data_IF_733570369572
#
_entry.id   IF_733570369572
#
_cell.length_a   1.000
_cell.length_b   1.000
_cell.length_c   1.000
_cell.angle_alpha   90.00
_cell.angle_beta   90.00
_cell.angle_gamma   90.00
#
_symmetry.space_group_name_H-M   'P 1'
#
loop_
_entity.id
_entity.type
_entity.pdbx_description
1 polymer ?
#
# COMPACT_ATOMS: atom_id res chain seq x y z
N UNK A 1 17.93 -38.94 24.43
CA UNK A 1 17.80 -40.80 24.36
C UNK A 1 16.59 -41.66 24.06
N UNK A 2 17.34 -41.76 22.88
CA UNK A 2 15.99 -42.75 22.18
C UNK A 2 15.72 -43.63 23.07
N UNK A 3 14.38 -43.92 23.24
CA UNK A 3 14.12 -45.17 24.26
C UNK A 3 14.15 -46.27 23.51
N UNK A 4 14.52 -47.62 23.97
CA UNK A 4 14.93 -48.69 23.11
C UNK A 4 13.54 -48.98 22.41
N UNK A 5 13.65 -49.60 21.56
CA UNK A 5 12.51 -50.25 20.33
C UNK A 5 12.20 -51.53 21.62
N UNK A 6 11.28 -51.20 22.68
CA UNK A 6 10.63 -51.79 23.43
C UNK A 6 10.05 -53.11 22.03
N UNK A 7 10.65 -54.41 22.24
CA UNK A 7 10.02 -55.64 21.61
C UNK A 7 9.31 -55.34 20.25
N UNK A 8 9.98 -55.21 19.04
CA UNK A 8 9.35 -55.65 17.92
C UNK A 8 9.15 -57.01 17.49
N UNK A 9 8.29 -57.34 16.84
CA UNK A 9 7.62 -58.72 16.85
C UNK A 9 8.77 -59.18 15.35
N UNK A 10 9.50 -60.45 16.38
CA UNK A 10 10.37 -60.96 15.15
C UNK A 10 9.79 -61.92 13.85
N UNK A 11 8.65 -62.10 14.12
CA UNK A 11 7.39 -62.42 13.29
C UNK A 11 7.43 -61.40 11.55
N UNK A 12 7.94 -61.67 10.51
CA UNK A 12 7.69 -60.77 9.11
C UNK A 12 6.73 -60.96 8.62
N UNK A 13 5.88 -61.54 9.22
CA UNK A 13 4.32 -61.20 8.77
C UNK A 13 3.80 -59.50 9.25
N UNK A 14 4.35 -60.15 10.80
CA UNK A 14 3.68 -58.73 11.41
C UNK A 14 4.29 -57.97 11.45
N UNK A 15 5.78 -57.97 11.33
CA UNK A 15 6.31 -56.45 10.95
C UNK A 15 5.70 -55.54 9.50
N UNK A 16 5.56 -57.26 8.43
CA UNK A 16 5.43 -56.15 7.20
C UNK A 16 3.56 -55.31 7.42
N UNK A 17 2.59 -55.85 8.04
CA UNK A 17 1.41 -55.74 8.58
C UNK A 17 1.69 -53.79 9.28
N UNK A 18 2.58 -54.27 10.28
CA UNK A 18 2.70 -52.89 11.07
C UNK A 18 3.46 -51.75 9.79
N UNK A 19 4.01 -52.37 9.06
CA UNK A 19 4.95 -51.35 7.99
C UNK A 19 3.69 -50.56 7.14
N UNK A 20 3.12 -51.52 6.24
CA UNK A 20 1.85 -50.99 5.78
C UNK A 20 0.79 -50.11 6.47
N UNK A 21 0.63 -50.25 7.23
CA UNK A 21 -0.07 -49.74 8.15
C UNK A 21 0.59 -48.15 8.69
N UNK A 22 1.53 -48.22 9.04
CA UNK A 22 2.44 -46.97 8.87
C UNK A 22 2.95 -46.19 8.22
N UNK A 23 2.07 -46.83 6.42
CA UNK A 23 2.67 -45.87 5.00
C UNK A 23 1.09 -45.90 5.44
N UNK A 24 -0.03 -46.24 5.34
CA UNK A 24 -1.11 -45.46 5.40
C UNK A 24 -1.32 -44.55 6.05
N UNK A 25 -0.59 -44.43 7.36
CA UNK A 25 -0.97 -43.43 8.72
C UNK A 25 -0.03 -42.57 7.98
N UNK A 26 1.25 -42.54 7.66
CA UNK A 26 2.25 -41.36 7.22
C UNK A 26 1.56 -40.98 5.91
N UNK A 27 0.73 -41.41 4.88
CA UNK A 27 0.34 -41.07 3.47
C UNK A 27 -1.08 -39.77 4.41
N UNK A 28 -1.96 -40.02 5.21
CA UNK A 28 -3.04 -39.19 5.85
C UNK A 28 -2.55 -38.63 6.05
N UNK A 29 -1.23 -38.05 7.19
CA UNK A 29 -0.42 -36.90 8.05
C UNK A 29 0.14 -36.47 6.66
N UNK A 30 0.41 -36.96 5.80
CA UNK A 30 1.14 -35.89 4.63
C UNK A 30 -0.16 -35.38 3.95
N UNK A 31 -1.18 -35.57 3.81
CA UNK A 31 -2.49 -35.26 2.76
C UNK A 31 -3.16 -33.93 3.90
N UNK A 32 -3.15 -34.14 5.31
CA UNK A 32 -3.53 -33.09 6.51
C UNK A 32 -2.21 -32.34 6.54
N UNK A 33 -0.99 -32.47 6.22
CA UNK A 33 -0.06 -31.34 6.34
C UNK A 33 -0.18 -30.74 4.61
N UNK A 34 -0.32 -30.93 4.03
CA UNK A 34 -0.76 -30.39 2.47
C UNK A 34 -1.87 -29.40 2.73
N UNK A 35 -3.02 -29.91 3.47
CA UNK A 35 -4.16 -28.61 3.47
C UNK A 35 -3.82 -27.24 4.69
N UNK A 36 -2.82 -27.79 5.71
CA UNK A 36 -2.29 -27.08 6.48
C UNK A 36 -1.42 -25.85 5.85
N UNK A 37 -0.64 -26.77 5.10
CA UNK A 37 0.54 -25.38 4.35
C UNK A 37 -0.17 -24.68 3.33
N UNK A 38 -1.77 -25.54 2.61
CA UNK A 38 -2.57 -24.18 2.23
C UNK A 38 -2.92 -23.26 2.85
N UNK A 39 -3.08 -23.60 3.33
CA UNK A 39 -4.11 -22.50 4.74
C UNK A 39 -3.16 -21.25 4.96
N UNK A 40 -1.90 -22.01 5.47
CA UNK A 40 -0.48 -21.12 5.88
C UNK A 40 -0.31 -20.17 4.87
N UNK A 41 -0.43 -21.02 2.89
CA UNK A 41 0.12 -20.25 2.58
C UNK A 41 -1.01 -18.53 2.00
N UNK A 42 -2.33 -18.86 2.38
CA UNK A 42 -3.30 -18.32 2.08
C UNK A 42 -3.11 -16.99 3.03
N UNK A 43 -2.79 -17.15 4.51
CA UNK A 43 -2.46 -16.50 5.53
C UNK A 43 -1.38 -15.63 5.33
N UNK A 44 -0.34 -15.85 4.54
CA UNK A 44 1.30 -15.59 4.63
C UNK A 44 0.98 -14.45 3.10
N UNK A 45 0.20 -14.60 2.14
CA UNK A 45 -0.46 -13.59 1.20
C UNK A 45 -1.56 -12.86 1.12
N UNK A 46 -2.21 -12.47 2.73
CA UNK A 46 -2.90 -11.86 2.93
C UNK A 46 -2.37 -11.10 3.99
N UNK A 47 -1.36 -11.58 4.52
CA UNK A 47 -0.33 -10.88 5.94
C UNK A 47 0.89 -9.69 4.68
N UNK A 48 1.11 -10.61 3.80
CA UNK A 48 1.77 -9.32 2.71
C UNK A 48 0.94 -8.09 2.50
N UNK A 49 -0.30 -8.78 2.01
CA UNK A 49 -0.81 -7.86 0.81
C UNK A 49 -1.39 -6.24 2.14
N UNK A 50 -1.85 -6.86 3.25
CA UNK A 50 -1.78 -5.64 4.20
C UNK A 50 -0.42 -4.96 4.79
N UNK A 51 0.55 -5.86 4.81
CA UNK A 51 1.98 -4.86 4.79
C UNK A 51 2.23 -4.20 3.88
N UNK A 52 2.17 -4.42 2.40
CA UNK A 52 2.08 -3.74 1.12
C UNK A 52 1.50 -2.17 0.90
N UNK A 53 -0.29 -2.78 1.68
CA UNK A 53 -1.27 -1.45 1.49
C UNK A 53 -0.83 -0.20 3.02
N UNK A 54 -0.73 -0.97 3.98
CA UNK A 54 -0.01 0.43 5.27
C UNK A 54 1.31 0.81 4.57
N UNK A 55 1.88 0.09 3.85
CA UNK A 55 3.68 0.59 3.20
C UNK A 55 3.36 2.12 2.44
N UNK A 56 2.23 1.71 1.56
CA UNK A 56 2.03 2.23 0.49
C UNK A 56 0.95 3.76 0.94
N UNK A 57 0.26 3.53 2.16
CA UNK A 57 -0.47 4.62 2.87
C UNK A 57 0.21 5.56 3.20
N UNK A 58 1.38 4.87 4.57
CA UNK A 58 2.47 5.50 4.83
C UNK A 58 3.03 6.58 4.26
N UNK A 59 3.42 6.54 3.12
CA UNK A 59 4.07 6.89 1.61
C UNK A 59 3.40 8.48 1.33
N UNK A 60 1.71 8.18 1.39
CA UNK A 60 0.85 9.14 1.05
C UNK A 60 0.46 9.90 2.13
N UNK A 61 0.98 9.67 3.62
CA UNK A 61 0.19 10.43 5.16
C UNK A 61 0.94 11.70 5.04
N UNK A 62 0.85 12.54 3.83
CA UNK A 62 1.09 13.95 4.16
C UNK A 62 0.49 14.78 3.97
N UNK A 63 0.38 15.96 5.32
CA UNK A 63 -0.96 17.27 4.44
C UNK A 63 -2.39 16.79 5.04
N UNK A 64 -3.32 17.99 4.68
CA UNK A 64 -4.53 17.69 5.14
C UNK A 64 -5.38 16.46 5.48
N UNK A 65 -5.10 15.51 4.01
CA UNK A 65 -5.66 14.36 4.13
C UNK A 65 -5.07 13.11 5.03
N UNK A 66 -3.52 13.60 5.82
CA UNK A 66 -2.76 12.07 6.66
C UNK A 66 -3.75 11.93 7.59
N UNK A 67 -4.49 12.57 8.17
CA UNK A 67 -5.63 12.52 9.68
C UNK A 67 -6.04 11.33 8.80
N UNK A 68 -7.07 11.27 7.88
CA UNK A 68 -7.54 9.84 7.47
C UNK A 68 -6.73 8.86 7.57
N UNK A 69 -5.82 9.46 6.68
CA UNK A 69 -4.95 7.75 6.15
C UNK A 69 -3.96 7.21 7.36
N UNK A 70 -3.86 8.15 8.02
CA UNK A 70 -3.29 7.54 9.63
C UNK A 70 -4.36 6.48 10.47
N UNK A 71 -5.85 7.25 10.48
CA UNK A 71 -6.50 6.50 11.10
C UNK A 71 -6.91 5.08 10.18
N UNK A 72 -6.52 5.11 8.90
CA UNK A 72 -6.67 4.14 8.14
C UNK A 72 -5.79 2.94 8.20
N UNK A 73 -4.33 3.62 8.15
CA UNK A 73 -3.45 2.39 8.59
C UNK A 73 -3.50 2.09 10.03
N UNK A 74 -3.64 2.54 11.30
CA UNK A 74 -4.28 2.55 12.30
C UNK A 74 -5.28 0.71 12.56
N UNK A 75 -6.16 1.06 11.55
CA UNK A 75 -7.47 0.01 11.47
C UNK A 75 -6.50 -0.82 10.48
N UNK A 76 -6.05 -1.24 9.36
CA UNK A 76 -5.01 -1.98 9.31
C UNK A 76 -4.39 -2.39 9.78
N UNK A 77 -3.52 -2.15 10.54
CA UNK A 77 -2.88 -3.19 11.48
C UNK A 77 -2.95 -3.42 12.72
N UNK A 78 -4.93 -2.80 13.23
CA UNK A 78 -5.19 -3.80 13.98
C UNK A 78 -5.44 -5.03 13.77
N UNK A 79 -5.96 -4.66 12.37
CA UNK A 79 -6.52 -6.40 11.67
C UNK A 79 -5.22 -7.12 10.65
N UNK A 80 -3.77 -6.87 11.34
CA UNK A 80 -2.80 -7.52 11.04
C UNK A 80 -2.30 -8.58 12.12
N UNK A 81 -2.22 -7.31 13.30
CA UNK A 81 -2.33 -8.11 14.94
C UNK A 81 -3.54 -8.84 15.27
N UNK A 82 -4.82 -8.73 15.00
CA UNK A 82 -5.80 -10.00 14.91
C UNK A 82 -5.64 -11.17 14.30
N UNK A 83 -5.27 -10.81 12.83
CA UNK A 83 -5.17 -12.44 12.00
C UNK A 83 -3.56 -12.94 12.82
N UNK A 84 -2.80 -12.20 13.25
CA UNK A 84 -1.27 -12.83 13.94
C UNK A 84 -1.80 -13.38 15.18
N UNK A 85 -2.49 -12.87 15.73
CA UNK A 85 -2.87 -13.79 17.12
C UNK A 85 -3.72 -14.57 16.77
N UNK A 86 -4.89 -14.98 15.45
CA UNK A 86 -5.97 -15.55 15.21
C UNK A 86 -4.86 -17.55 14.67
N UNK A 87 -3.41 -16.71 14.16
CA UNK A 87 -2.62 -17.81 13.67
C UNK A 87 -2.06 -18.64 14.66
N UNK A 88 -1.89 -17.49 15.69
CA UNK A 88 -0.80 -18.32 16.79
C UNK A 88 -1.82 -18.81 18.17
N UNK A 89 -3.29 -19.14 18.11
CA UNK A 89 -4.19 -19.41 18.35
C UNK A 89 -4.36 -20.88 17.85
N UNK A 90 -3.82 -20.89 16.71
CA UNK A 90 -5.10 -21.77 15.67
C UNK A 90 -6.36 -21.96 15.43
N UNK A 91 -6.49 -20.62 15.54
CA UNK A 91 -8.30 -20.36 15.12
C UNK A 91 -8.34 -20.18 13.48
N UNK A 92 -8.62 -20.97 13.04
CA UNK A 92 -9.25 -20.86 11.09
C UNK A 92 -10.36 -20.25 11.13
N UNK A 93 -11.27 -19.89 12.33
CA UNK A 93 -12.74 -19.58 11.92
C UNK A 93 -12.65 -17.88 11.50
N UNK A 94 -11.57 -16.91 11.96
CA UNK A 94 -11.64 -15.59 11.55
C UNK A 94 -11.29 -15.27 10.04
N UNK A 95 -11.29 -15.96 9.20
CA UNK A 95 -11.22 -15.49 7.46
C UNK A 95 -12.35 -15.47 7.13
N UNK A 96 -13.24 -15.52 7.49
CA UNK A 96 -14.81 -15.12 6.39
C UNK A 96 -15.14 -13.53 6.80
N UNK A 97 -14.68 -12.56 7.60
CA UNK A 97 -14.93 -11.40 7.74
C UNK A 97 -13.48 -10.66 6.85
N UNK A 98 -13.13 -10.79 5.74
CA UNK A 98 -12.15 -10.47 4.63
C UNK A 98 -12.58 -8.72 4.93
N UNK A 99 -11.45 -7.96 5.03
CA UNK A 99 -11.92 -6.88 5.11
C UNK A 99 -12.90 -6.05 4.07
N UNK A 100 -14.07 -6.32 3.88
CA UNK A 100 -14.65 -5.42 3.04
C UNK A 100 -13.62 -4.72 1.72
N UNK A 101 -13.11 -4.72 0.86
CA UNK A 101 -12.54 -3.87 -0.03
C UNK A 101 -13.25 -2.73 0.11
N UNK A 102 -13.27 -1.89 0.67
CA UNK A 102 -14.01 -0.61 0.08
C UNK A 102 -13.77 -0.50 -0.92
N UNK A 103 -14.50 -0.76 -2.62
CA UNK A 103 -14.88 -1.05 -3.45
C UNK A 103 -14.49 0.90 -4.04
N UNK A 104 -12.90 0.69 -4.75
CA UNK A 104 -13.30 2.06 -5.30
C UNK A 104 -14.58 2.38 -6.23
N UNK A 105 -15.51 2.66 -5.25
CA UNK A 105 -16.66 4.30 -6.44
C UNK A 105 -15.70 4.61 -7.32
N UNK A 106 -16.25 4.03 -7.87
CA UNK A 106 -15.56 4.43 -9.29
C UNK A 106 -14.58 6.15 -9.45
N UNK A 107 -13.93 6.22 -9.00
CA UNK A 107 -13.90 7.55 -8.71
C UNK A 107 -13.51 7.76 -10.26
N UNK A 108 -14.33 8.72 -10.74
CA UNK A 108 -14.28 9.30 -11.87
C UNK A 108 -12.66 10.20 -11.72
N UNK A 109 -12.13 9.51 -12.87
CA UNK A 109 -10.87 9.21 -12.94
C UNK A 109 -10.42 11.45 -12.70
N UNK A 110 -9.89 11.51 -11.61
CA UNK A 110 -9.15 12.88 -11.47
C UNK A 110 -8.86 13.64 -12.30
N UNK A 111 -9.76 14.44 -13.17
CA UNK A 111 -8.87 14.79 -14.77
C UNK A 111 -7.89 15.69 -14.19
N UNK A 112 -7.03 15.31 -14.45
CA UNK A 112 -5.85 15.84 -13.68
C UNK A 112 -5.99 17.40 -13.80
N UNK A 113 -5.89 18.16 -12.32
CA UNK A 113 -5.81 19.39 -12.48
C UNK A 113 -3.80 19.67 -13.14
N UNK A 114 -3.63 19.23 -14.06
CA UNK A 114 -2.55 19.58 -14.93
C UNK A 114 -3.29 21.03 -15.16
N UNK A 115 -2.58 22.21 -14.95
CA UNK A 115 -2.86 23.57 -15.57
C UNK A 115 -2.89 23.75 -17.12
N UNK A 116 -3.20 23.77 -17.83
CA UNK A 116 -3.05 23.90 -19.32
C UNK A 116 -1.72 24.25 -19.71
N UNK A 117 -1.27 23.30 -20.55
CA UNK A 117 0.01 23.36 -20.85
C UNK A 117 0.29 24.60 -21.61
N UNK A 118 0.50 25.44 -21.41
CA UNK A 118 1.15 26.71 -22.50
C UNK A 118 2.13 26.28 -23.42
N UNK A 119 1.77 26.40 -24.56
CA UNK A 119 3.13 25.71 -26.08
C UNK A 119 4.15 26.57 -25.62
N UNK A 120 5.05 26.31 -25.94
CA UNK A 120 6.38 27.15 -25.80
C UNK A 120 6.17 28.25 -26.99
N UNK A 121 5.47 28.18 -27.85
CA UNK A 121 5.49 29.36 -28.54
C UNK A 121 4.54 30.05 -28.64
N UNK A 122 3.78 30.22 -27.46
CA UNK A 122 3.12 31.23 -26.87
C UNK A 122 3.43 32.40 -26.28
N UNK A 123 3.59 33.56 -27.02
CA UNK A 123 3.84 34.80 -26.85
C UNK A 123 4.01 35.22 -25.55
N UNK A 124 5.34 35.91 -25.65
CA UNK A 124 5.70 35.61 -23.36
C UNK A 124 5.94 37.49 -23.85
N UNK A 125 5.52 38.04 -22.94
CA UNK A 125 5.97 39.76 -22.54
C UNK A 125 6.67 39.65 -21.13
N UNK A 126 8.41 40.22 -21.43
CA UNK A 126 8.71 40.74 -20.23
C UNK A 126 8.66 41.83 -20.01
N UNK A 127 7.98 42.48 -18.34
CA UNK A 127 8.35 43.58 -17.48
C UNK A 127 9.24 43.74 -16.72
N UNK A 128 9.98 44.75 -17.37
CA UNK A 128 11.52 44.60 -16.07
C UNK A 128 10.70 46.40 -14.64
N UNK A 129 10.78 45.76 -13.91
CA UNK A 129 10.03 46.53 -13.21
C UNK A 129 11.62 47.21 -12.44
N UNK A 130 11.82 48.50 -12.35
CA UNK A 130 13.12 48.89 -12.06
C UNK A 130 12.95 49.59 -10.20
N UNK A 131 13.71 48.60 -9.37
CA UNK A 131 13.21 48.97 -8.00
C UNK A 131 14.14 50.52 -7.43
N UNK A 132 14.64 50.80 -8.12
CA UNK A 132 15.69 52.64 -8.18
C UNK A 132 17.01 52.19 -7.78
N UNK A 133 17.71 53.29 -6.95
CA UNK A 133 19.22 52.64 -6.45
C UNK A 133 19.21 52.55 -5.22
N UNK A 134 17.97 53.22 -4.19
CA UNK A 134 18.26 53.37 -2.91
C UNK A 134 16.43 52.99 -2.40
N UNK A 135 16.86 52.20 -1.47
CA UNK A 135 15.35 52.00 -0.46
C UNK A 135 14.54 53.49 -0.39
N UNK A 136 13.37 53.30 -0.55
CA UNK A 136 12.56 54.83 -0.46
C UNK A 136 12.47 54.57 1.30
N UNK A 137 12.87 53.81 2.09
CA UNK A 137 12.30 53.67 3.20
C UNK A 137 13.81 54.10 4.60
N UNK A 138 14.50 54.05 4.29
CA UNK A 138 15.89 54.03 5.04
C UNK A 138 16.55 54.58 4.11
N UNK A 139 16.74 55.19 2.67
CA UNK A 139 17.73 55.67 2.03
C UNK A 139 18.99 54.68 1.50
N UNK A 140 19.09 53.52 2.46
CA UNK A 140 20.36 52.38 1.01
C UNK A 140 20.36 52.28 0.05
N UNK A 141 21.89 52.74 -0.38
CA UNK A 141 22.20 51.36 -1.88
C UNK A 141 21.16 50.47 -1.91
N UNK A 142 20.85 49.89 -2.67
CA UNK A 142 20.11 49.26 -3.30
C UNK A 142 21.57 47.95 -3.94
N UNK A 143 21.69 46.53 -3.50
CA UNK A 143 22.21 45.77 -4.01
C UNK A 143 21.60 44.30 -5.10
N UNK A 144 22.10 44.12 -5.91
CA UNK A 144 21.19 43.25 -6.57
C UNK A 144 21.46 41.83 -5.77
N UNK A 145 20.89 41.40 -5.43
CA UNK A 145 20.13 39.61 -5.03
C UNK A 145 19.34 38.80 -5.44
N UNK A 146 20.36 37.66 -6.50
CA UNK A 146 19.07 36.96 -7.11
C UNK A 146 18.68 37.36 -8.41
N UNK A 147 18.84 37.07 -9.62
CA UNK A 147 17.84 37.09 -10.65
C UNK A 147 16.86 36.12 -10.59
N UNK A 148 15.88 36.86 -9.94
CA UNK A 148 14.54 36.08 -10.37
C UNK A 148 13.45 36.53 -11.00
N UNK A 149 13.38 35.52 -11.98
CA UNK A 149 12.71 35.77 -13.10
C UNK A 149 11.18 35.42 -13.31
N UNK A 150 10.90 36.51 -12.73
CA UNK A 150 9.33 36.37 -12.11
C UNK A 150 8.32 36.17 -13.92
N UNK A 151 8.02 35.06 -14.35
CA UNK A 151 7.00 35.20 -15.56
C UNK A 151 5.69 35.31 -15.46
N UNK A 152 5.43 36.37 -15.66
CA UNK A 152 3.76 36.56 -15.61
C UNK A 152 3.11 35.74 -16.45
N UNK A 153 2.20 34.63 -16.52
CA UNK A 153 1.39 34.53 -17.28
C UNK A 153 0.10 34.94 -17.40
N UNK A 154 0.22 36.09 -18.67
CA UNK A 154 -1.48 36.18 -19.04
C UNK A 154 -2.36 34.95 -18.92
N UNK A 155 -3.65 34.84 -18.47
CA UNK A 155 -4.14 34.19 -18.10
C UNK A 155 -5.56 34.21 -19.85
N UNK A 156 -5.39 33.25 -20.05
CA UNK A 156 -6.39 32.57 -21.63
C UNK A 156 -7.77 32.26 -20.57
N UNK A 157 -8.63 33.44 -20.98
CA UNK A 157 -9.97 32.76 -20.16
C UNK A 157 -11.26 32.29 -21.69
N UNK A 158 -10.69 30.69 -21.59
CA UNK A 158 -11.83 30.52 -23.11
C UNK A 158 -13.37 30.09 -22.01
N UNK A 159 -14.01 31.20 -22.54
CA UNK A 159 -15.54 31.45 -22.35
C UNK A 159 -15.97 30.45 -23.10
N UNK A 160 -16.31 28.88 -22.60
CA UNK A 160 -16.85 28.49 -23.55
C UNK A 160 -18.37 28.45 -23.79
N UNK A 161 -18.84 29.46 -24.86
CA UNK A 161 -20.35 29.29 -24.52
C UNK A 161 -21.02 28.19 -24.94
N UNK A 162 -21.61 27.53 -24.52
CA UNK A 162 -22.62 26.42 -24.85
C UNK A 162 -23.86 27.39 -25.38
N UNK A 163 -24.15 27.48 -26.81
CA UNK A 163 -24.93 27.47 -27.52
C UNK A 163 -25.90 26.36 -28.11
N UNK A 164 -27.60 26.54 -27.28
CA UNK A 164 -28.05 25.07 -27.60
C UNK A 164 -29.26 25.76 -27.85
N UNK A 165 -29.41 24.76 -29.08
CA UNK A 165 -30.49 25.35 -30.15
C UNK A 165 -32.42 25.21 -29.42
#
# INVERSE_FOLDING_TARGET
>A
MSKPAETLPNDPAILKAMIAALQEENARIADENAKISATLRVHDQLVQALRLRIAKLQKLAFGKSSEKIEREIEQLELALEDLLVAVAEGDDALIDEGPSEPIPEAADAPASRRRPRVSDATPRERRELDPGACCPDCGGDLRVVGEDDVRLRQHAIDVSAKVSR
#
